data_IF_465538779684
#
_entry.id   IF_465538779684
#
_cell.length_a   1.000
_cell.length_b   1.000
_cell.length_c   1.000
_cell.angle_alpha   90.00
_cell.angle_beta   90.00
_cell.angle_gamma   90.00
#
_symmetry.space_group_name_H-M   'P 1'
#
loop_
_entity.id
_entity.type
_entity.pdbx_description
1 polymer ?
#
# COMPACT_ATOMS: atom_id res chain seq x y z
N UNK A 1 15.47 10.79 27.70
CA UNK A 1 14.50 11.14 27.22
C UNK A 1 14.71 12.61 26.67
N UNK A 2 14.94 12.36 24.73
CA UNK A 2 14.89 13.40 23.64
C UNK A 2 13.61 13.55 22.99
N UNK A 3 12.78 15.10 23.17
CA UNK A 3 11.96 15.20 22.99
C UNK A 3 11.44 16.34 21.92
N UNK A 4 12.24 15.94 20.84
CA UNK A 4 12.34 17.07 19.36
C UNK A 4 11.77 16.46 18.25
N UNK A 5 11.00 15.22 17.71
CA UNK A 5 11.07 14.38 17.01
C UNK A 5 9.76 13.45 16.35
N UNK A 6 8.58 13.66 17.27
CA UNK A 6 7.61 12.29 17.86
C UNK A 6 6.39 13.44 15.98
N UNK A 7 6.14 13.94 16.15
CA UNK A 7 5.52 14.95 14.99
C UNK A 7 5.84 14.49 13.16
N UNK A 8 7.14 15.10 13.14
CA UNK A 8 7.44 14.62 12.17
C UNK A 8 7.88 13.13 11.75
N UNK A 9 8.11 12.72 12.82
CA UNK A 9 8.46 10.60 12.46
C UNK A 9 7.24 10.31 11.93
N UNK A 10 6.00 10.91 12.91
CA UNK A 10 4.45 10.18 12.23
C UNK A 10 4.28 10.56 11.16
N UNK A 11 4.67 11.22 10.58
CA UNK A 11 4.41 12.28 9.04
C UNK A 11 5.37 11.44 8.11
N UNK A 12 6.23 11.11 8.38
CA UNK A 12 7.42 10.08 7.54
C UNK A 12 6.40 8.24 7.55
N UNK A 13 6.17 8.00 8.91
CA UNK A 13 5.11 6.72 9.03
C UNK A 13 4.15 6.93 7.83
N UNK A 14 3.41 7.82 8.26
CA UNK A 14 2.03 8.24 7.52
C UNK A 14 2.05 8.04 6.10
N UNK A 15 3.36 9.05 5.46
CA UNK A 15 3.77 8.77 3.76
C UNK A 15 4.02 7.49 3.68
N UNK A 16 4.94 7.18 3.82
CA UNK A 16 5.44 5.44 3.74
C UNK A 16 4.38 4.34 3.71
N UNK A 17 3.37 4.63 4.34
CA UNK A 17 2.19 3.87 4.76
C UNK A 17 1.06 4.14 3.23
N UNK A 18 1.17 5.31 3.33
CA UNK A 18 0.19 5.91 1.97
C UNK A 18 0.80 5.20 0.57
N UNK A 19 2.14 5.97 0.75
CA UNK A 19 3.20 5.30 -0.72
C UNK A 19 2.96 3.88 -1.02
N UNK A 20 3.08 3.10 0.25
CA UNK A 20 2.59 1.53 -0.08
C UNK A 20 0.96 1.32 -0.37
N UNK A 21 -0.03 1.79 -0.44
CA UNK A 21 -1.01 1.71 -0.51
C UNK A 21 -1.35 1.85 -2.08
N UNK A 22 -0.36 3.06 -2.37
CA UNK A 22 -1.01 3.82 -3.72
C UNK A 22 -0.17 2.63 -4.71
N UNK A 23 1.17 2.43 -4.58
CA UNK A 23 1.68 1.28 -5.15
C UNK A 23 0.85 0.04 -4.87
N UNK A 24 0.17 -0.50 -3.98
CA UNK A 24 -0.43 -2.00 -4.21
C UNK A 24 -1.60 -1.60 -4.74
N UNK A 25 -2.46 0.14 -4.90
CA UNK A 25 -3.58 0.07 -5.52
C UNK A 25 -3.29 0.18 -7.46
N UNK A 26 -2.21 0.85 -7.62
CA UNK A 26 -1.41 0.68 -8.86
C UNK A 26 -1.55 -0.45 -9.69
N UNK A 27 -0.68 -1.39 -8.96
CA UNK A 27 -0.37 -3.10 -9.20
C UNK A 27 -1.43 -3.76 -9.17
N UNK A 28 -2.78 -3.45 -8.57
CA UNK A 28 -4.01 -3.93 -8.56
C UNK A 28 -4.97 -3.82 -9.56
N UNK A 29 -4.77 -1.99 -9.81
CA UNK A 29 -4.97 -1.55 -11.17
C UNK A 29 -5.01 -2.41 -12.20
N UNK A 30 -3.79 -2.13 -12.58
CA UNK A 30 -3.38 -3.13 -13.72
C UNK A 30 -3.19 -4.47 -13.66
N UNK A 31 -3.48 -5.64 -12.56
CA UNK A 31 -4.20 -6.49 -12.88
C UNK A 31 -5.62 -6.86 -13.04
N UNK A 32 -6.42 -5.80 -12.47
CA UNK A 32 -7.76 -5.85 -13.11
C UNK A 32 -7.68 -5.52 -14.24
N UNK A 33 -7.50 -4.96 -14.95
CA UNK A 33 -7.28 -4.00 -16.34
C UNK A 33 -6.88 -5.29 -16.72
N UNK A 34 -5.54 -6.06 -16.64
CA UNK A 34 -5.17 -7.73 -17.64
C UNK A 34 -6.48 -8.35 -17.56
N UNK A 35 -7.14 -8.84 -15.81
CA UNK A 35 -8.35 -9.59 -15.58
C UNK A 35 -9.59 -9.31 -16.81
N UNK A 36 -9.44 -7.75 -17.32
CA UNK A 36 -10.85 -7.57 -18.11
C UNK A 36 -11.60 -6.89 -17.19
N UNK A 37 -11.71 -6.45 -16.02
CA UNK A 37 -12.16 -5.77 -14.89
C UNK A 37 -12.17 -4.37 -15.09
N UNK A 38 -12.88 -4.05 -15.87
CA UNK A 38 -12.98 -2.37 -16.49
C UNK A 38 -13.72 -1.52 -15.76
N UNK A 39 -12.96 -1.01 -13.88
CA UNK A 39 -13.29 0.04 -13.55
C UNK A 39 -13.87 0.97 -14.34
N UNK A 40 -13.63 1.63 -15.92
CA UNK A 40 -14.68 2.35 -16.67
C UNK A 40 -15.73 2.64 -16.91
N UNK A 41 -15.82 0.68 -16.91
CA UNK A 41 -16.90 0.45 -18.20
C UNK A 41 -18.31 1.10 -17.81
N UNK A 42 -19.28 1.64 -18.83
CA UNK A 42 -20.47 2.26 -18.40
C UNK A 42 -21.36 1.17 -18.56
N UNK A 43 -22.13 1.84 -16.99
CA UNK A 43 -23.26 0.79 -16.36
C UNK A 43 -22.32 0.24 -15.46
N UNK A 44 -23.00 -0.47 -13.96
CA UNK A 44 -22.29 -0.81 -12.99
C UNK A 44 -22.24 -2.79 -13.37
N UNK A 45 -21.36 -2.94 -13.86
CA UNK A 45 -21.50 -4.22 -14.61
C UNK A 45 -20.09 -4.85 -13.50
N UNK A 46 -21.33 -6.29 -13.56
CA UNK A 46 -20.15 -6.82 -12.30
C UNK A 46 -18.32 -6.88 -12.37
N UNK A 47 -17.63 -6.68 -13.64
CA UNK A 47 -16.15 -6.34 -13.75
C UNK A 47 -15.96 -5.74 -13.42
N UNK A 48 -17.21 -3.54 -13.11
CA UNK A 48 -16.11 -3.08 -12.67
C UNK A 48 -16.36 -2.89 -10.67
N UNK A 49 -17.56 -3.60 -10.88
CA UNK A 49 -17.66 -3.78 -8.85
C UNK A 49 -16.55 -5.07 -8.68
N UNK A 50 -16.11 -5.89 -9.24
CA UNK A 50 -14.86 -6.84 -9.18
C UNK A 50 -13.58 -5.98 -8.95
N UNK A 51 -13.48 -4.58 -10.34
CA UNK A 51 -12.43 -4.14 -10.41
C UNK A 51 -12.26 -2.79 -9.21
N UNK A 52 -13.33 -2.42 -8.55
CA UNK A 52 -13.57 -1.61 -7.23
C UNK A 52 -12.58 -2.76 -6.51
N UNK A 53 -13.34 -3.53 -6.01
CA UNK A 53 -13.05 -4.29 -4.83
C UNK A 53 -11.62 -5.10 -4.86
N UNK A 54 -11.31 -5.05 -5.97
CA UNK A 54 -9.51 -5.94 -6.10
C UNK A 54 -8.64 -4.48 -6.04
N UNK A 55 -9.03 -3.70 -6.77
CA UNK A 55 -8.23 -2.30 -6.01
C UNK A 55 -8.14 -2.38 -4.40
N UNK A 56 -9.68 -1.85 -4.00
CA UNK A 56 -9.43 -2.03 -2.53
C UNK A 56 -8.70 -2.86 -1.77
N UNK A 57 -8.87 -4.26 -2.03
CA UNK A 57 -8.31 -5.07 -1.73
C UNK A 57 -6.43 -4.89 -2.02
N UNK A 58 -5.93 -4.75 -3.26
CA UNK A 58 -4.74 -4.60 -3.48
C UNK A 58 -3.99 -3.21 -2.56
N UNK A 59 -4.96 -2.38 -2.48
CA UNK A 59 -4.39 -1.25 -1.94
C UNK A 59 -4.22 -1.49 -0.31
N UNK A 60 -4.86 -1.80 0.56
CA UNK A 60 -5.02 -2.84 1.44
C UNK A 60 -3.55 -3.99 1.92
N UNK A 61 -3.52 -4.60 1.07
CA UNK A 61 -2.23 -5.18 0.82
C UNK A 61 -1.56 -4.69 0.31
N UNK A 62 -1.32 -3.75 0.01
CA UNK A 62 -0.07 -2.75 -0.65
C UNK A 62 0.70 -2.58 0.79
N UNK A 63 -0.01 -1.38 1.53
CA UNK A 63 0.27 -1.18 3.14
C UNK A 63 0.53 -2.08 4.02
N UNK A 64 -0.27 -3.08 3.69
CA UNK A 64 0.16 -4.53 5.00
C UNK A 64 1.57 -4.92 4.32
N UNK A 65 2.05 -4.79 3.56
CA UNK A 65 3.29 -5.71 2.41
C UNK A 65 4.48 -3.94 3.11
N UNK A 66 4.30 -2.87 2.90
CA UNK A 66 4.78 -1.79 3.32
C UNK A 66 5.58 -1.82 4.42
N UNK A 67 4.67 -1.81 5.39
CA UNK A 67 4.43 -2.00 6.75
C UNK A 67 5.44 -3.39 7.20
N UNK A 68 5.32 -4.22 6.71
CA UNK A 68 5.86 -5.41 6.60
C UNK A 68 7.40 -5.32 6.50
N UNK A 69 7.79 -4.54 5.04
CA UNK A 69 9.04 -4.66 4.97
C UNK A 69 9.62 -3.72 5.48
N UNK A 70 9.14 -2.88 6.05
CA UNK A 70 9.73 -1.98 6.62
C UNK A 70 9.86 -2.38 8.23
N UNK A 71 9.28 -3.29 8.80
CA UNK A 71 9.49 -3.69 10.14
C UNK A 71 10.98 -4.85 9.78
N UNK A 72 10.60 -5.33 8.68
CA UNK A 72 12.34 -6.26 7.99
C UNK A 72 13.15 -5.40 8.32
N UNK A 73 13.14 -4.38 7.67
CA UNK A 73 14.08 -3.36 7.65
C UNK A 73 14.85 -2.76 8.72
N UNK A 74 14.22 -2.36 10.40
CA UNK A 74 14.55 -2.09 11.11
C UNK A 74 15.10 -3.22 11.90
N UNK A 75 14.83 -4.14 11.86
CA UNK A 75 15.27 -5.15 12.20
C UNK A 75 17.03 -5.37 11.37
N UNK A 76 16.62 -5.40 10.35
CA UNK A 76 18.03 -5.34 9.55
C UNK A 76 19.19 -4.18 9.88
N UNK A 77 18.92 -3.34 10.13
CA UNK A 77 19.60 -1.56 10.90
C UNK A 77 20.65 -3.16 12.06
N UNK A 78 19.49 -3.34 13.23
CA UNK A 78 19.97 -3.40 14.29
C UNK A 78 21.06 -4.91 13.98
N UNK A 79 21.36 -5.30 13.32
CA UNK A 79 21.85 -6.85 13.00
C UNK A 79 23.15 -5.99 12.20
N UNK A 80 23.22 -4.95 11.75
CA UNK A 80 24.82 -4.43 11.29
C UNK A 80 25.75 -3.65 12.14
N UNK A 81 25.18 -3.62 13.60
CA UNK A 81 25.96 -2.62 14.43
C UNK A 81 26.40 -4.29 15.63
N UNK A 82 26.16 -5.70 15.12
CA UNK A 82 26.56 -6.20 16.25
C UNK A 82 27.95 -7.19 15.67
#
# INVERSE_FOLDING_TARGET
MNNNNTPKQLLIEGLSDAGGFIVGAMVAYGLGHLLGLDVFAPGYSNSSIFGIVLLGVGGGLGLQAARRLRARQITRSNNKES
#
